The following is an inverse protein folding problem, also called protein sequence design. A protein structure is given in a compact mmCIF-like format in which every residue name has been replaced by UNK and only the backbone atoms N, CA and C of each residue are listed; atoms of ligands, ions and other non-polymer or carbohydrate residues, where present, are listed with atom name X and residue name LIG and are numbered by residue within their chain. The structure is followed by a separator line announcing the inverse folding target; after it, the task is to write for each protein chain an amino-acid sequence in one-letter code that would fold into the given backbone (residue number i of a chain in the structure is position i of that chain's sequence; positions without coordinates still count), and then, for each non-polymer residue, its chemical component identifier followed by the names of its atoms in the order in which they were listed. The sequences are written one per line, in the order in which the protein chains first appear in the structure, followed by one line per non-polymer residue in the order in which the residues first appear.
data_IF_575259202335
#
_entry.id   IF_575259202335
#
_cell.length_a   1.000
_cell.length_b   1.000
_cell.length_c   1.000
_cell.angle_alpha   90.00
_cell.angle_beta   90.00
_cell.angle_gamma   90.00
#
_symmetry.space_group_name_H-M   'P 1'
#
loop_
_entity.id
_entity.type
_entity.pdbx_description
1 polymer ?
#
# COMPACT_ATOMS: atom_id res chain seq x y z
N UNK A 1 37.38 -10.30 -9.87
CA UNK A 1 36.68 -9.65 -8.39
C UNK A 1 35.97 -8.49 -8.67
N UNK A 2 36.05 -7.79 -9.62
CA UNK A 2 34.74 -7.13 -10.53
C UNK A 2 33.73 -7.00 -10.37
N UNK A 3 33.15 -8.58 -10.26
CA UNK A 3 31.85 -9.10 -10.48
C UNK A 3 31.14 -9.39 -9.70
N UNK A 4 31.83 -9.54 -8.04
CA UNK A 4 31.49 -9.76 -7.09
C UNK A 4 31.10 -7.81 -6.28
N UNK A 5 31.84 -6.99 -6.83
CA UNK A 5 31.59 -5.84 -6.52
C UNK A 5 30.08 -4.90 -7.35
N UNK A 6 30.14 -5.49 -8.45
CA UNK A 6 28.86 -5.16 -9.09
C UNK A 6 27.70 -5.85 -8.49
N UNK A 7 27.47 -7.29 -7.98
CA UNK A 7 26.52 -7.76 -7.47
C UNK A 7 26.32 -7.13 -6.20
N UNK A 8 27.05 -6.63 -5.18
CA UNK A 8 27.36 -6.84 -3.48
C UNK A 8 26.49 -5.33 -4.18
N UNK A 9 26.72 -3.90 -5.45
CA UNK A 9 25.87 -2.76 -5.51
C UNK A 9 24.56 -3.22 -5.85
N UNK A 10 24.32 -4.11 -6.73
CA UNK A 10 22.67 -4.16 -7.64
C UNK A 10 21.91 -4.77 -6.32
N UNK A 11 22.86 -5.80 -5.23
CA UNK A 11 21.94 -6.54 -4.09
C UNK A 11 21.52 -5.67 -3.42
N UNK A 12 22.27 -4.61 -2.99
CA UNK A 12 21.92 -3.39 -1.81
C UNK A 12 20.77 -2.37 -2.77
N UNK A 13 21.06 -2.22 -4.21
CA UNK A 13 19.70 -1.23 -4.64
C UNK A 13 18.42 -2.61 -4.24
N UNK A 14 18.37 -3.64 -4.87
CA UNK A 14 17.58 -4.45 -4.08
C UNK A 14 16.80 -4.07 -3.23
N UNK A 15 17.84 -4.71 -1.90
CA UNK A 15 17.04 -4.83 -0.80
C UNK A 15 16.97 -3.62 -0.47
N UNK A 16 16.97 -2.33 -0.97
CA UNK A 16 16.33 -1.24 -0.60
C UNK A 16 15.22 -1.31 -1.09
N UNK A 17 15.52 -1.53 -2.54
CA UNK A 17 13.70 -1.49 -3.11
C UNK A 17 12.82 -2.17 -2.38
N UNK A 18 13.08 -3.65 -2.18
CA UNK A 18 12.49 -4.52 -1.34
C UNK A 18 12.04 -4.00 -0.27
N UNK A 19 12.31 -3.43 0.56
CA UNK A 19 12.19 -2.59 2.01
C UNK A 19 11.24 -1.42 1.87
N UNK A 20 11.83 -0.40 0.93
CA UNK A 20 11.07 0.48 0.36
C UNK A 20 9.09 -0.17 -0.21
N UNK A 21 9.32 -1.12 -1.05
CA UNK A 21 7.92 -2.14 -1.61
C UNK A 21 7.38 -2.70 -0.73
N UNK A 22 7.82 -3.60 0.18
CA UNK A 22 7.08 -3.85 1.44
C UNK A 22 6.71 -3.23 1.97
N UNK A 23 7.37 -2.07 2.76
CA UNK A 23 6.64 -0.90 3.78
C UNK A 23 5.42 -0.21 2.98
N UNK A 24 5.56 0.17 1.49
CA UNK A 24 4.12 0.89 0.78
C UNK A 24 3.49 0.38 0.15
N UNK A 25 3.79 -1.25 -0.16
CA UNK A 25 2.85 -2.47 -0.85
C UNK A 25 1.77 -2.64 0.49
N UNK A 26 2.39 -2.84 1.58
CA UNK A 26 1.58 -3.10 3.01
C UNK A 26 0.55 -2.18 3.23
N UNK A 27 1.06 -1.02 2.83
CA UNK A 27 -0.30 0.25 3.14
C UNK A 27 -1.89 -0.17 2.05
N UNK A 28 -2.41 -1.53 2.37
CA UNK A 28 -3.58 -1.60 2.07
C UNK A 28 -4.24 -0.55 2.28
N UNK A 29 -4.47 0.14 1.01
CA UNK A 29 -5.33 1.11 0.41
C UNK A 29 -6.71 1.25 2.05
N UNK A 30 -6.80 2.33 1.97
CA UNK A 30 -7.48 3.00 3.47
C UNK A 30 -8.37 1.66 3.45
N UNK A 31 -8.62 1.41 4.51
CA UNK A 31 -9.96 0.93 4.68
C UNK A 31 -10.35 2.13 6.07
N UNK A 32 -11.27 2.81 5.24
CA UNK A 32 -11.89 4.25 5.52
C UNK A 32 -13.10 2.81 6.46
N UNK A 33 -12.62 2.46 7.38
CA UNK A 33 -13.28 1.71 8.05
C UNK A 33 -15.07 2.63 8.28
N UNK A 34 -15.88 1.82 8.07
CA UNK A 34 -17.26 2.21 7.67
C UNK A 34 -17.84 2.81 8.82
N UNK A 35 -17.57 4.47 8.52
CA UNK A 35 -17.99 5.31 9.22
C UNK A 35 -18.92 6.24 8.38
N UNK A 36 -20.56 5.64 8.87
CA UNK A 36 -21.36 5.98 8.59
C UNK A 36 -21.76 6.68 7.12
N UNK A 37 -22.46 5.77 6.66
CA UNK A 37 -23.39 5.42 4.86
C UNK A 37 -24.38 4.84 4.80
N UNK A 38 -24.65 4.08 5.92
CA UNK A 38 -25.79 3.04 6.16
C UNK A 38 -27.23 3.86 6.76
N UNK A 39 -27.10 4.85 6.77
CA UNK A 39 -28.38 5.99 7.65
C UNK A 39 -28.75 6.61 7.54
N UNK A 40 -30.00 7.11 6.72
CA UNK A 40 -30.98 8.09 6.46
C UNK A 40 -31.09 8.85 4.87
N UNK A 41 -30.98 7.78 3.80
CA UNK A 41 -32.56 7.66 3.18
C UNK A 41 -33.44 7.50 3.49
N UNK A 42 -34.10 8.14 4.69
CA UNK A 42 -34.88 8.07 5.11
C UNK A 42 -35.75 9.21 3.91
N UNK A 43 -35.75 8.96 2.37
CA UNK A 43 -36.34 9.81 1.62
C UNK A 43 -36.84 8.87 0.52
N UNK A 44 -38.08 8.08 0.66
CA UNK A 44 -38.76 7.32 -0.07
C UNK A 44 -40.29 7.43 0.22
N UNK A 45 -40.23 7.76 1.44
CA UNK A 45 -41.94 8.13 1.91
C UNK A 45 -42.14 9.66 1.78
N UNK A 46 -42.30 9.78 0.29
CA UNK A 46 -42.53 10.80 -0.37
C UNK A 46 -44.73 10.81 -0.46
N UNK A 47 -45.76 11.15 -0.20
CA UNK A 47 -46.92 10.69 -0.69
C UNK A 47 -47.54 10.86 -1.97
#
# INVERSE_FOLDING_TARGET
MSLLLLEALGALLLLVFIVWWTMFSGRKNGELKDGSAEKDQNQSDKP
#
